data_IF_128765350520
#
_entry.id   IF_128765350520
#
_cell.length_a   1.000
_cell.length_b   1.000
_cell.length_c   1.000
_cell.angle_alpha   90.00
_cell.angle_beta   90.00
_cell.angle_gamma   90.00
#
_symmetry.space_group_name_H-M   'P 1'
#
loop_
_entity.id
_entity.type
_entity.pdbx_description
1 polymer ?
#
# COMPACT_ATOMS: atom_id res chain seq x y z
N UNK A 1 14.47 10.02 -7.03
CA UNK A 1 13.89 9.20 -6.45
C UNK A 1 13.48 9.95 -5.13
N UNK A 2 12.24 9.42 -4.95
CA UNK A 2 11.41 10.21 -4.33
C UNK A 2 11.44 9.05 -2.72
N UNK A 3 11.59 9.53 -1.74
CA UNK A 3 11.58 8.51 -0.68
C UNK A 3 10.33 9.07 0.26
N UNK A 4 9.41 7.95 0.25
CA UNK A 4 8.42 8.15 1.16
C UNK A 4 8.27 7.30 2.32
N UNK A 5 8.37 8.13 3.74
CA UNK A 5 8.56 7.45 5.02
C UNK A 5 6.82 7.65 5.72
N UNK A 6 7.04 6.46 6.32
CA UNK A 6 5.72 6.17 7.46
C UNK A 6 5.86 6.51 9.12
N UNK A 7 5.48 7.72 8.92
CA UNK A 7 5.50 8.42 10.22
C UNK A 7 4.85 7.55 11.18
N UNK A 8 4.64 6.15 11.53
CA UNK A 8 3.95 5.74 12.27
C UNK A 8 4.67 5.97 13.50
N UNK A 9 3.77 6.47 14.97
CA UNK A 9 4.63 6.65 16.23
C UNK A 9 5.04 5.40 16.97
N UNK A 10 5.88 4.64 16.43
CA UNK A 10 6.74 4.02 16.43
C UNK A 10 7.67 3.49 17.59
N UNK A 11 7.18 3.59 18.59
CA UNK A 11 7.95 2.98 20.05
C UNK A 11 8.60 1.66 20.19
N UNK A 12 9.54 1.65 19.19
CA UNK A 12 10.74 0.43 19.64
C UNK A 12 10.15 -1.03 19.80
N UNK A 13 9.00 -1.50 19.82
CA UNK A 13 8.54 -2.93 19.56
C UNK A 13 8.45 -3.04 18.06
N UNK A 14 7.78 -2.69 17.73
CA UNK A 14 7.63 -2.69 16.12
C UNK A 14 8.61 -3.11 15.42
N UNK A 15 9.04 -2.45 15.21
CA UNK A 15 10.73 -2.16 13.97
C UNK A 15 11.19 -3.82 14.60
N UNK A 16 11.43 -4.40 15.78
CA UNK A 16 12.48 -5.86 16.41
C UNK A 16 11.79 -6.49 15.91
N UNK A 17 9.85 -6.77 16.24
CA UNK A 17 9.06 -7.58 15.44
C UNK A 17 8.81 -8.00 14.03
N UNK A 18 8.96 -6.41 13.30
CA UNK A 18 8.75 -7.00 11.97
C UNK A 18 10.43 -7.15 11.35
N UNK A 19 11.41 -7.00 11.50
CA UNK A 19 12.80 -7.67 11.83
C UNK A 19 12.84 -8.84 11.62
N UNK A 20 12.19 -9.29 13.15
CA UNK A 20 12.42 -10.76 13.19
C UNK A 20 11.43 -11.72 12.65
N UNK A 21 10.33 -11.00 11.95
CA UNK A 21 9.75 -11.96 11.05
C UNK A 21 9.95 -11.86 9.52
N UNK A 22 10.77 -10.96 9.52
CA UNK A 22 11.39 -10.81 8.15
C UNK A 22 12.83 -11.77 7.77
N UNK A 23 13.26 -12.18 9.05
CA UNK A 23 14.24 -13.08 8.62
C UNK A 23 13.40 -15.14 9.01
N UNK A 24 12.23 -15.43 9.19
CA UNK A 24 11.71 -16.24 9.41
C UNK A 24 11.02 -16.75 7.91
N UNK A 25 11.57 -17.07 7.37
CA UNK A 25 10.92 -17.46 5.98
C UNK A 25 9.94 -18.73 6.34
N UNK A 26 9.78 -19.42 7.20
CA UNK A 26 8.97 -20.66 7.93
C UNK A 26 7.89 -20.18 8.51
N UNK A 27 7.89 -18.73 8.55
CA UNK A 27 6.28 -18.43 8.96
C UNK A 27 5.60 -18.13 7.41
N UNK A 28 6.17 -17.22 6.55
CA UNK A 28 5.53 -17.09 4.95
C UNK A 28 4.66 -17.87 5.06
N UNK A 29 3.31 -17.60 5.38
CA UNK A 29 2.12 -18.47 4.65
C UNK A 29 0.73 -17.73 3.46
N UNK A 30 1.68 -16.92 2.50
CA UNK A 30 0.65 -16.31 1.78
C UNK A 30 1.72 -16.02 0.32
N UNK A 31 1.12 -16.13 -0.28
CA UNK A 31 1.82 -16.28 -2.18
C UNK A 31 0.86 -15.33 -2.67
N UNK A 32 1.85 -14.06 -3.10
CA UNK A 32 1.11 -13.19 -4.08
C UNK A 32 1.93 -13.66 -5.56
N UNK A 33 0.55 -13.83 -6.10
CA UNK A 33 1.40 -13.90 -7.66
C UNK A 33 0.96 -12.91 -8.67
N UNK A 34 1.62 -11.61 -9.29
CA UNK A 34 1.57 -10.93 -10.61
C UNK A 34 2.60 -11.06 -11.52
N UNK A 35 2.34 -10.97 -12.89
CA UNK A 35 2.94 -10.85 -14.05
C UNK A 35 3.84 -11.86 -13.99
N UNK A 36 3.54 -13.71 -13.70
CA UNK A 36 4.49 -14.76 -13.52
C UNK A 36 5.56 -14.87 -12.92
N UNK A 37 5.78 -13.97 -11.91
CA UNK A 37 6.35 -13.43 -10.28
C UNK A 37 5.44 -14.24 -9.24
N UNK A 38 5.92 -14.97 -7.80
CA UNK A 38 5.62 -14.98 -6.88
C UNK A 38 6.05 -14.67 -5.95
N UNK A 39 5.83 -13.87 -4.65
CA UNK A 39 6.11 -13.40 -3.66
C UNK A 39 5.21 -13.61 -2.43
N UNK A 40 6.10 -14.25 -1.48
CA UNK A 40 6.09 -14.90 -0.68
C UNK A 40 5.60 -13.64 0.57
N UNK A 41 5.09 -14.04 1.31
CA UNK A 41 4.47 -12.76 2.93
C UNK A 41 3.90 -13.58 3.92
N UNK A 42 3.69 -12.62 5.04
CA UNK A 42 3.25 -13.10 5.87
C UNK A 42 1.59 -12.14 6.22
N UNK A 43 1.10 -13.29 6.00
CA UNK A 43 -0.62 -12.50 6.01
C UNK A 43 -0.86 -11.15 7.62
N UNK A 44 -0.45 -11.87 8.89
CA UNK A 44 -0.49 -11.07 9.75
C UNK A 44 0.09 -9.07 9.29
N UNK A 45 0.98 -9.43 8.70
CA UNK A 45 2.08 -8.09 8.37
C UNK A 45 1.33 -7.45 6.79
N UNK A 46 0.28 -8.23 5.81
CA UNK A 46 -0.23 -7.68 5.21
C UNK A 46 -1.62 -7.38 5.60
N UNK A 47 -2.44 -7.91 6.73
CA UNK A 47 -3.31 -7.36 7.13
C UNK A 47 -3.50 -6.64 8.18
N UNK A 48 -2.20 -5.92 8.76
CA UNK A 48 -1.84 -5.14 9.64
C UNK A 48 -1.79 -3.58 8.57
N UNK A 49 -1.10 -3.98 7.59
CA UNK A 49 -0.91 -2.65 7.08
C UNK A 49 -1.56 -2.47 5.85
N UNK A 50 -2.46 -3.33 5.44
CA UNK A 50 -3.80 -2.97 3.67
C UNK A 50 -5.48 -3.81 4.57
N UNK A 51 -5.41 -2.67 4.22
CA UNK A 51 -7.88 -2.64 4.51
C UNK A 51 -8.14 -3.57 3.51
N UNK A 52 -7.37 -4.17 2.39
CA UNK A 52 -8.47 -4.90 1.61
C UNK A 52 -7.35 -6.44 1.68
N UNK A 53 -6.07 -6.57 2.07
CA UNK A 53 -5.48 -8.10 2.36
C UNK A 53 -6.61 -8.20 4.13
N UNK A 54 -6.48 -7.56 4.92
CA UNK A 54 -7.67 -7.90 6.02
C UNK A 54 -8.68 -8.18 5.73
N UNK A 55 -9.18 -8.12 4.80
CA UNK A 55 -10.86 -8.20 4.52
C UNK A 55 -10.95 -9.64 3.31
N UNK A 56 -10.06 -9.87 3.17
CA UNK A 56 -9.39 -10.96 1.94
C UNK A 56 -9.39 -12.04 3.10
N UNK A 57 -8.21 -12.35 3.72
CA UNK A 57 -8.21 -13.06 5.19
C UNK A 57 -9.25 -13.24 6.09
N UNK A 58 -10.08 -12.13 6.39
CA UNK A 58 -11.03 -12.43 7.04
C UNK A 58 -12.43 -13.76 6.47
N UNK A 59 -12.41 -13.34 4.99
CA UNK A 59 -13.58 -14.13 4.27
C UNK A 59 -13.22 -15.39 4.21
N UNK A 60 -11.93 -15.61 3.88
CA UNK A 60 -11.82 -17.23 3.98
C UNK A 60 -11.17 -17.95 5.38
N UNK A 61 -11.80 -17.71 6.32
CA UNK A 61 -11.75 -18.00 7.32
C UNK A 61 -11.03 -17.69 8.02
N UNK A 62 -10.55 -16.78 8.35
CA UNK A 62 -9.80 -15.62 8.92
C UNK A 62 -7.88 -16.67 8.88
N UNK A 63 -7.35 -16.15 9.81
CA UNK A 63 -5.90 -16.23 10.31
C UNK A 63 -5.43 -17.41 10.49
N UNK A 64 -6.60 -18.77 11.19
CA UNK A 64 -5.98 -19.55 11.83
C UNK A 64 -6.51 -20.55 11.28
N UNK A 65 -7.77 -20.64 10.59
CA UNK A 65 -8.09 -21.95 10.36
C UNK A 65 -7.78 -23.23 8.87
N UNK A 66 -6.64 -21.92 7.96
CA UNK A 66 -6.51 -22.41 6.81
C UNK A 66 -5.40 -23.57 6.85
N UNK A 67 -5.54 -24.96 6.31
CA UNK A 67 -4.46 -25.91 6.82
C UNK A 67 -3.51 -25.34 5.51
N UNK A 68 -3.85 -24.67 4.77
CA UNK A 68 -2.95 -24.57 3.43
C UNK A 68 -3.06 -23.19 3.15
N UNK A 69 -1.61 -22.49 2.66
CA UNK A 69 -1.33 -21.01 2.21
C UNK A 69 -1.57 -20.51 1.17
N UNK A 70 -2.73 -19.81 1.56
CA UNK A 70 -3.41 -18.84 0.07
C UNK A 70 -2.84 -19.08 -1.06
N UNK A 71 -2.88 -18.84 -2.02
CA UNK A 71 -2.72 -18.25 -3.05
C UNK A 71 -3.76 -16.89 -3.66
N UNK A 72 -3.23 -15.63 -3.98
CA UNK A 72 -3.73 -14.45 -4.19
C UNK A 72 -3.22 -14.09 -5.86
N UNK A 73 -3.97 -13.85 -6.84
CA UNK A 73 -4.14 -13.53 -8.25
C UNK A 73 -3.88 -12.27 -8.20
N UNK A 74 -3.13 -11.33 -8.66
CA UNK A 74 -3.10 -9.84 -9.08
C UNK A 74 -3.10 -9.65 -10.45
N UNK A 75 -4.07 -9.27 -11.13
CA UNK A 75 -3.74 -8.92 -12.33
C UNK A 75 -3.93 -7.56 -12.54
N UNK A 76 -3.35 -7.24 -13.43
CA UNK A 76 -2.69 -5.46 -14.18
C UNK A 76 -1.72 -5.06 -12.54
N UNK A 77 -1.32 -5.54 -12.42
CA UNK A 77 0.18 -5.25 -11.13
C UNK A 77 1.18 -5.40 -11.44
N UNK A 78 1.86 -4.70 -11.47
CA UNK A 78 3.59 -4.47 -11.84
C UNK A 78 4.45 -5.43 -10.79
N UNK A 79 4.93 -6.06 -11.32
CA UNK A 79 5.22 -7.17 -10.11
C UNK A 79 6.72 -6.17 -9.19
N UNK A 80 7.32 -5.59 -9.84
CA UNK A 80 8.44 -4.05 -8.88
C UNK A 80 7.31 -3.19 -8.03
N UNK A 81 6.19 -3.14 -8.55
CA UNK A 81 5.51 -2.14 -7.51
C UNK A 81 4.67 -2.46 -6.54
N UNK A 82 4.40 -4.15 -6.65
CA UNK A 82 3.71 -4.81 -5.71
C UNK A 82 5.49 -5.38 -4.43
N UNK A 83 6.49 -5.59 -5.17
CA UNK A 83 7.75 -5.88 -4.00
C UNK A 83 8.18 -4.65 -3.47
N UNK A 84 8.24 -3.62 -4.38
CA UNK A 84 8.31 -2.14 -3.63
C UNK A 84 6.76 -1.87 -2.37
N UNK A 85 5.97 -2.09 -2.83
CA UNK A 85 5.03 -1.82 -1.91
C UNK A 85 4.83 -2.90 -0.72
N UNK A 86 5.33 -4.37 -0.78
CA UNK A 86 5.30 -5.09 0.30
C UNK A 86 6.50 -4.70 0.97
N UNK A 87 8.09 -4.27 0.66
CA UNK A 87 9.00 -4.29 1.71
C UNK A 87 8.31 -2.93 2.21
N UNK A 88 7.73 -1.85 1.82
CA UNK A 88 7.08 -0.84 2.87
C UNK A 88 6.31 -1.31 3.82
N UNK A 89 5.37 -2.11 3.56
CA UNK A 89 4.75 -3.08 5.11
C UNK A 89 5.40 -3.65 6.17
N UNK A 90 6.86 -4.20 5.72
CA UNK A 90 7.84 -4.41 6.44
C UNK A 90 8.65 -3.33 7.27
N UNK A 91 9.20 -2.50 6.60
CA UNK A 91 10.18 -1.88 6.50
C UNK A 91 9.80 -0.31 7.13
N UNK A 92 7.99 0.22 6.58
CA UNK A 92 7.77 1.55 6.77
C UNK A 92 8.05 2.51 6.02
N UNK A 93 9.61 2.11 5.15
CA UNK A 93 10.07 3.09 4.05
C UNK A 93 10.37 2.86 2.66
N UNK A 94 10.22 3.57 2.01
CA UNK A 94 10.32 3.16 0.60
C UNK A 94 10.89 4.00 -0.10
N UNK A 95 11.70 3.48 -1.39
CA UNK A 95 12.09 4.41 -2.78
C UNK A 95 12.03 3.82 -3.89
N UNK A 96 10.97 5.13 -4.27
CA UNK A 96 10.28 5.07 -5.69
C UNK A 96 10.83 5.89 -6.85
N UNK A 97 10.87 5.30 -7.80
CA UNK A 97 11.51 6.16 -8.75
C UNK A 97 10.40 7.34 -9.38
N UNK A 98 10.72 8.24 -10.02
CA UNK A 98 9.37 9.30 -10.49
C UNK A 98 8.51 8.53 -11.67
N UNK A 99 9.67 7.58 -12.27
CA UNK A 99 8.39 6.76 -13.04
C UNK A 99 7.33 6.00 -12.66
N UNK A 100 7.68 5.56 -11.69
CA UNK A 100 6.57 4.26 -10.93
C UNK A 100 6.03 4.82 -10.21
N UNK A 101 6.39 6.16 -9.91
CA UNK A 101 5.32 6.53 -8.34
C UNK A 101 4.01 6.59 -8.89
N UNK A 102 3.64 6.96 -9.93
CA UNK A 102 2.13 6.92 -9.85
C UNK A 102 1.48 5.79 -10.13
N UNK A 103 2.19 4.70 -10.55
CA UNK A 103 1.45 3.41 -10.66
C UNK A 103 1.63 2.71 -8.92
N UNK A 104 2.81 2.88 -8.77
CA UNK A 104 3.15 2.70 -6.97
C UNK A 104 1.90 2.93 -6.01
N UNK A 105 1.80 4.74 -6.48
CA UNK A 105 0.60 5.07 -5.52
C UNK A 105 -1.09 4.51 -5.99
N UNK A 106 -0.99 4.34 -7.20
CA UNK A 106 -2.01 3.68 -7.38
C UNK A 106 -2.61 2.18 -7.08
N UNK A 107 -1.89 1.62 -7.12
CA UNK A 107 -1.64 0.10 -6.64
C UNK A 107 -2.29 -0.07 -4.55
N UNK A 108 -1.20 1.06 -4.08
CA UNK A 108 -1.56 1.51 -2.49
C UNK A 108 -2.48 1.98 -2.20
N UNK A 109 -3.44 2.50 -2.77
CA UNK A 109 -4.57 3.03 -2.86
C UNK A 109 -5.82 2.27 -3.17
N UNK A 110 -5.47 1.40 -4.18
CA UNK A 110 -6.28 0.09 -4.32
C UNK A 110 -6.33 -0.87 -3.60
N UNK A 111 -5.34 -1.37 -2.81
CA UNK A 111 -4.77 -2.00 -1.41
C UNK A 111 -5.09 -1.36 -0.33
N UNK A 112 -5.63 0.20 -0.12
CA UNK A 112 -6.10 0.56 1.16
C UNK A 112 -4.80 0.13 2.13
N UNK A 113 -3.36 0.87 1.29
CA UNK A 113 -2.55 0.70 2.78
C UNK A 113 -2.08 1.78 3.24
N UNK A 114 -2.11 1.47 4.83
CA UNK A 114 -2.24 2.35 5.64
C UNK A 114 -0.81 3.72 5.29
N UNK A 115 -0.73 4.81 5.48
CA UNK A 115 0.11 5.76 5.62
C UNK A 115 0.43 5.73 4.01
N UNK A 116 0.29 5.53 2.77
CA UNK A 116 0.57 6.01 1.53
C UNK A 116 -1.07 7.02 1.34
N UNK A 117 -2.10 6.11 1.59
CA UNK A 117 -3.65 6.93 1.36
C UNK A 117 -3.60 8.21 2.06
N UNK A 118 -3.25 8.80 3.13
CA UNK A 118 -3.17 10.44 3.39
C UNK A 118 -2.07 10.52 2.95
N UNK A 119 -1.23 10.45 2.49
CA UNK A 119 -0.41 11.51 1.15
C UNK A 119 -1.13 11.37 -0.12
N UNK A 120 -1.61 10.79 -0.21
CA UNK A 120 -2.62 10.91 -1.86
C UNK A 120 -3.87 11.68 -1.69
N UNK A 121 -4.65 11.92 -0.35
CA UNK A 121 -5.83 12.46 -0.24
C UNK A 121 -4.92 14.00 0.02
N UNK A 122 -3.81 14.71 1.00
CA UNK A 122 -3.28 15.79 0.75
C UNK A 122 -3.29 16.02 -0.77
N UNK A 123 -2.67 15.30 -1.34
CA UNK A 123 -1.69 15.98 -2.83
C UNK A 123 -2.89 16.16 -3.30
N UNK A 124 -4.38 15.11 -3.55
CA UNK A 124 -5.61 15.48 -3.75
C UNK A 124 -6.69 16.90 -3.96
N UNK A 125 -6.33 17.16 -2.25
CA UNK A 125 -6.75 18.61 -1.91
C UNK A 125 -6.14 19.68 -2.51
N UNK A 126 -4.71 19.51 -2.11
CA UNK A 126 -3.95 20.69 -2.83
C UNK A 126 -4.20 20.75 -4.75
N UNK A 127 -4.44 20.16 -5.03
CA UNK A 127 -4.66 20.00 -6.60
C UNK A 127 -6.20 20.33 -6.45
N UNK A 128 -6.78 20.28 -6.05
CA UNK A 128 -8.65 20.45 -6.22
C UNK A 128 -8.86 22.38 -5.67
N UNK A 129 -7.79 22.49 -4.63
CA UNK A 129 -7.74 24.16 -4.06
C UNK A 129 -6.89 24.86 -5.10
N UNK A 130 -6.36 24.46 -5.68
CA UNK A 130 -5.78 25.32 -7.65
C UNK A 130 -6.39 25.48 -8.26
N UNK A 131 -7.88 24.29 -8.81
CA UNK A 131 -8.33 24.56 -10.18
C UNK A 131 -9.87 25.27 -9.61
N UNK A 132 -10.09 25.91 -8.62
CA UNK A 132 -11.38 26.27 -7.78
C UNK A 132 -10.95 27.79 -8.27
N UNK A 133 -10.09 28.07 -8.04
CA UNK A 133 -9.64 30.00 -8.27
C UNK A 133 -9.77 30.26 -9.42
N UNK A 134 -10.44 29.44 -10.59
CA UNK A 134 -10.24 30.40 -11.97
C UNK A 134 -11.82 30.27 -12.86
N UNK A 135 -12.70 29.89 -12.10
CA UNK A 135 -14.06 30.19 -12.19
C UNK A 135 -14.86 31.51 -11.74
N UNK A 136 -14.16 32.61 -11.39
CA UNK A 136 -15.33 33.99 -11.06
C UNK A 136 -14.64 34.82 -12.10
N UNK A 137 -15.43 34.64 -13.28
CA UNK A 137 -15.73 35.75 -14.43
C UNK A 137 -16.96 36.41 -13.89
N UNK A 138 -16.46 37.43 -13.82
CA UNK A 138 -17.94 38.73 -13.38
C UNK A 138 -18.35 38.54 -14.50
N UNK A 139 -19.40 38.13 -14.06
CA UNK A 139 -20.96 38.94 -15.20
C UNK A 139 -20.91 40.25 -15.12
N UNK A 140 -20.04 41.04 -16.22
CA UNK A 140 -20.83 42.16 -16.47
C UNK A 140 -21.98 42.10 -17.41
N UNK A 141 -22.98 42.80 -16.76
CA UNK A 141 -23.93 42.74 -17.04
C UNK A 141 -24.18 44.19 -17.46
N UNK A 142 -24.25 44.44 -19.15
CA UNK A 142 -24.01 45.58 -19.30
C UNK A 142 -25.53 46.14 -19.26
N UNK A 143 -25.59 47.33 -19.21
CA UNK A 143 -26.78 48.04 -19.49
C UNK A 143 -26.54 49.11 -18.99
#
# INVERSE_FOLDING_TARGET
MIDIEFFFNKKEIYPTFISILGEMESLLDVTICCEGQAVRAHRIVLSASSGIFRQMFRINGGLVNNKSDPVIMMWDVKAEDLKLLINFMYVGEVNVSQENLTSFLTLAERLQVRGLTTTLNCSRTSIVSTTSADSRRPSTTAR
#
